data_IF_193577397497
#
_entry.id   IF_193577397497
#
_cell.length_a   1.000
_cell.length_b   1.000
_cell.length_c   1.000
_cell.angle_alpha   90.00
_cell.angle_beta   90.00
_cell.angle_gamma   90.00
#
_symmetry.space_group_name_H-M   'P 1'
#
loop_
_entity.id
_entity.type
_entity.pdbx_description
1 polymer ?
#
# COMPACT_ATOMS: atom_id res chain seq x y z
N UNK A 1 -38.45 -30.89 -32.51
CA UNK A 1 -38.17 -31.79 -31.24
C UNK A 1 -37.56 -31.78 -30.25
N UNK A 2 -36.26 -31.54 -30.31
CA UNK A 2 -35.45 -31.28 -29.26
C UNK A 2 -35.82 -30.28 -28.17
N UNK A 3 -36.18 -29.08 -28.40
CA UNK A 3 -36.78 -27.95 -27.92
C UNK A 3 -37.70 -28.42 -26.23
N UNK A 4 -38.87 -29.54 -26.49
CA UNK A 4 -39.91 -29.55 -25.76
C UNK A 4 -38.87 -30.33 -24.52
N UNK A 5 -37.76 -31.23 -25.32
CA UNK A 5 -37.05 -32.28 -24.42
C UNK A 5 -36.32 -31.75 -23.45
N UNK A 6 -36.11 -30.47 -23.86
CA UNK A 6 -35.18 -29.68 -22.70
C UNK A 6 -35.99 -28.77 -21.65
N UNK A 7 -36.79 -28.62 -21.55
CA UNK A 7 -38.32 -28.53 -20.84
C UNK A 7 -38.39 -29.13 -20.29
N UNK A 8 -39.14 -30.42 -20.11
CA UNK A 8 -39.32 -31.71 -19.40
C UNK A 8 -38.32 -31.95 -18.87
N UNK A 9 -37.32 -32.05 -19.05
CA UNK A 9 -35.86 -32.24 -18.13
C UNK A 9 -35.64 -31.39 -17.32
N UNK A 10 -35.95 -29.98 -17.49
CA UNK A 10 -35.88 -28.84 -16.57
C UNK A 10 -37.26 -29.07 -15.36
N UNK A 11 -38.24 -29.07 -15.94
CA UNK A 11 -39.68 -29.61 -15.06
C UNK A 11 -39.40 -30.47 -14.47
N UNK A 12 -39.09 -32.13 -14.90
CA UNK A 12 -38.50 -32.64 -13.99
C UNK A 12 -37.80 -33.25 -13.18
N UNK A 13 -36.78 -32.41 -12.96
CA UNK A 13 -35.17 -31.91 -12.20
C UNK A 13 -36.21 -30.68 -11.11
N UNK A 14 -37.28 -29.88 -11.18
CA UNK A 14 -37.73 -29.00 -10.42
C UNK A 14 -38.37 -30.19 -9.53
N UNK A 15 -39.30 -30.82 -10.41
CA UNK A 15 -40.15 -32.00 -9.84
C UNK A 15 -39.45 -32.74 -8.28
N UNK A 16 -38.17 -33.01 -9.16
CA UNK A 16 -37.15 -33.74 -7.77
C UNK A 16 -36.71 -32.97 -6.77
N UNK A 17 -36.57 -31.62 -7.18
CA UNK A 17 -36.21 -31.40 -5.99
C UNK A 17 -37.38 -30.88 -5.10
N UNK A 18 -38.73 -30.74 -5.40
CA UNK A 18 -39.65 -30.25 -4.66
C UNK A 18 -39.81 -31.79 -4.01
N UNK A 19 -40.09 -32.12 -4.14
CA UNK A 19 -40.36 -33.91 -3.24
C UNK A 19 -39.31 -34.15 -2.53
N UNK A 20 -38.01 -33.85 -3.00
CA UNK A 20 -37.01 -34.23 -2.22
C UNK A 20 -36.77 -33.41 -0.80
N UNK A 21 -37.58 -32.08 -0.94
CA UNK A 21 -37.76 -31.02 0.07
C UNK A 21 -38.47 -31.52 0.75
N UNK A 22 -39.63 -31.81 0.16
CA UNK A 22 -41.05 -32.55 1.51
C UNK A 22 -40.76 -33.62 1.88
N UNK A 23 -39.93 -34.06 1.50
CA UNK A 23 -39.47 -35.52 2.24
C UNK A 23 -38.42 -34.96 3.20
N UNK A 24 -37.51 -33.90 3.18
CA UNK A 24 -36.69 -33.48 3.87
C UNK A 24 -37.44 -32.62 5.39
N UNK A 25 -38.40 -32.00 4.66
CA UNK A 25 -39.21 -31.48 5.57
C UNK A 25 -39.75 -32.59 6.92
N UNK A 26 -40.78 -33.90 5.97
CA UNK A 26 -40.67 -34.89 7.12
C UNK A 26 -39.75 -35.45 7.40
N UNK A 27 -38.48 -35.65 7.34
CA UNK A 27 -37.41 -36.16 7.81
C UNK A 27 -37.08 -35.19 9.33
N UNK A 28 -37.07 -33.72 9.18
CA UNK A 28 -37.04 -32.69 10.20
C UNK A 28 -38.24 -32.82 11.49
N UNK A 29 -39.48 -32.81 10.57
CA UNK A 29 -40.46 -33.40 11.54
C UNK A 29 -40.44 -34.89 11.83
N UNK A 30 -39.86 -35.73 11.65
CA UNK A 30 -39.57 -37.14 12.46
C UNK A 30 -38.34 -36.98 13.66
N UNK A 31 -37.31 -36.15 13.22
CA UNK A 31 -36.34 -36.16 14.35
C UNK A 31 -36.58 -35.26 15.14
N UNK A 32 -37.99 -34.23 15.06
CA UNK A 32 -38.47 -33.12 15.79
C UNK A 32 -39.49 -34.37 16.78
N UNK A 33 -40.25 -34.98 16.44
CA UNK A 33 -41.08 -36.23 17.28
C UNK A 33 -39.80 -37.05 17.95
N UNK A 34 -38.85 -37.76 17.45
CA UNK A 34 -37.36 -38.54 18.20
C UNK A 34 -37.05 -37.68 19.46
N UNK A 35 -36.88 -36.32 18.97
CA UNK A 35 -36.54 -35.33 19.88
C UNK A 35 -37.73 -35.19 21.19
N UNK A 36 -38.92 -35.22 20.86
CA UNK A 36 -39.96 -35.20 21.93
C UNK A 36 -40.22 -36.41 22.12
N UNK A 37 -40.42 -37.18 21.46
CA UNK A 37 -40.31 -38.67 22.92
C UNK A 37 -39.03 -38.87 23.81
N UNK A 38 -37.87 -38.54 23.38
CA UNK A 38 -36.87 -38.83 24.17
C UNK A 38 -36.66 -37.33 25.17
N UNK A 39 -37.30 -36.52 25.06
CA UNK A 39 -37.53 -35.39 25.99
C UNK A 39 -39.03 -35.84 26.83
N UNK A 40 -39.55 -36.37 26.57
CA UNK A 40 -40.86 -37.21 27.85
C UNK A 40 -40.61 -38.36 28.88
N UNK A 41 -39.23 -39.43 27.94
CA UNK A 41 -38.84 -40.21 29.30
C UNK A 41 -37.79 -39.54 29.94
N UNK A 42 -37.15 -38.52 30.01
CA UNK A 42 -36.34 -37.59 31.00
C UNK A 42 -37.41 -37.52 32.21
N UNK A 43 -39.06 -36.81 31.85
CA UNK A 43 -39.32 -36.59 32.70
C UNK A 43 -39.90 -37.37 34.22
N UNK A 44 -39.94 -39.03 34.00
CA UNK A 44 -40.61 -39.50 34.56
C UNK A 44 -39.41 -40.34 35.80
N UNK A 45 -38.19 -39.83 36.09
CA UNK A 45 -37.17 -39.93 36.68
C UNK A 45 -36.90 -39.41 37.51
N UNK A 46 -37.06 -39.53 38.78
CA UNK A 46 -36.03 -38.21 39.50
C UNK A 46 -34.53 -38.53 39.81
N UNK A 47 -34.08 -37.62 39.37
CA UNK A 47 -32.68 -37.04 39.11
C UNK A 47 -31.42 -37.65 39.81
N UNK A 48 -30.05 -37.18 39.45
CA UNK A 48 -29.36 -36.35 39.96
C UNK A 48 -29.07 -35.34 38.62
N UNK A 49 -29.09 -33.92 39.58
CA UNK A 49 -28.46 -32.65 38.73
C UNK A 49 -26.94 -33.02 38.38
N UNK A 50 -27.69 -33.69 37.37
CA UNK A 50 -25.99 -33.50 35.99
C UNK A 50 -26.55 -32.23 35.39
N UNK A 51 -24.86 -31.34 35.49
CA UNK A 51 -25.12 -30.23 34.52
C UNK A 51 -25.83 -30.26 33.24
N UNK A 52 -26.97 -30.41 32.79
CA UNK A 52 -27.46 -30.15 31.39
C UNK A 52 -27.13 -29.24 30.60
N UNK A 53 -26.97 -27.88 31.62
CA UNK A 53 -26.10 -26.37 30.96
C UNK A 53 -24.98 -26.84 30.01
N UNK A 54 -24.18 -27.51 31.41
CA UNK A 54 -23.25 -27.50 30.86
C UNK A 54 -22.46 -28.36 29.68
N UNK A 55 -23.46 -29.59 29.67
CA UNK A 55 -22.88 -30.77 28.39
C UNK A 55 -23.77 -30.09 27.00
N UNK A 56 -25.10 -29.22 27.08
CA UNK A 56 -25.51 -28.41 26.12
C UNK A 56 -23.97 -27.45 25.61
N UNK A 57 -23.89 -26.66 26.58
CA UNK A 57 -23.03 -25.65 25.95
C UNK A 57 -21.55 -26.27 25.51
N UNK A 58 -21.11 -28.13 25.76
CA UNK A 58 -20.23 -28.47 25.16
C UNK A 58 -20.34 -29.60 23.86
N UNK A 59 -21.71 -29.71 24.25
CA UNK A 59 -22.35 -30.33 22.71
C UNK A 59 -22.18 -28.87 21.51
N UNK A 60 -23.08 -27.83 21.89
CA UNK A 60 -22.99 -27.15 21.11
C UNK A 60 -21.76 -25.92 20.83
N UNK A 61 -20.93 -26.62 21.48
CA UNK A 61 -19.45 -25.98 21.58
C UNK A 61 -18.74 -27.06 20.52
N UNK A 62 -19.01 -28.09 20.32
CA UNK A 62 -18.64 -29.09 19.56
C UNK A 62 -18.93 -29.10 18.42
N UNK A 63 -20.20 -29.17 18.49
CA UNK A 63 -20.96 -29.07 16.89
C UNK A 63 -19.94 -27.51 16.50
N UNK A 64 -20.31 -26.55 17.40
CA UNK A 64 -19.33 -25.19 16.54
C UNK A 64 -18.18 -25.58 16.38
N UNK A 65 -17.51 -25.93 16.97
CA UNK A 65 -16.07 -26.88 16.43
C UNK A 65 -15.60 -27.56 15.65
N UNK A 66 -17.00 -28.27 15.22
CA UNK A 66 -16.64 -29.43 14.25
C UNK A 66 -16.70 -29.11 12.71
N UNK A 67 -15.96 -28.30 12.30
CA UNK A 67 -15.70 -28.56 10.90
C UNK A 67 -16.06 -26.87 10.23
N UNK A 68 -16.40 -25.78 10.97
CA UNK A 68 -16.96 -24.40 10.26
C UNK A 68 -16.53 -24.44 8.81
N UNK A 69 -15.72 -24.99 8.35
CA UNK A 69 -15.04 -25.30 7.42
C UNK A 69 -15.59 -26.23 6.42
N UNK A 70 -15.69 -27.28 6.49
CA UNK A 70 -16.83 -27.88 5.76
C UNK A 70 -18.21 -27.40 5.88
N UNK A 71 -18.80 -27.13 6.53
CA UNK A 71 -19.81 -26.22 6.75
C UNK A 71 -19.83 -25.25 5.58
N UNK A 72 -18.70 -24.33 5.61
CA UNK A 72 -19.02 -23.19 4.72
C UNK A 72 -18.72 -24.12 3.17
N UNK A 73 -17.67 -24.97 3.37
CA UNK A 73 -17.60 -25.80 1.61
C UNK A 73 -18.76 -26.49 1.35
N UNK A 74 -19.28 -26.76 2.13
CA UNK A 74 -20.78 -27.84 1.70
C UNK A 74 -21.82 -26.90 1.41
N UNK A 75 -21.96 -25.55 1.77
CA UNK A 75 -22.36 -24.17 1.33
C UNK A 75 -21.85 -23.85 0.01
N UNK A 76 -20.82 -24.00 -0.28
CA UNK A 76 -20.24 -23.73 -1.48
C UNK A 76 -20.56 -24.61 -2.52
N UNK A 77 -21.03 -25.97 -2.51
CA UNK A 77 -20.81 -27.16 -3.22
C UNK A 77 -22.58 -26.87 -3.35
N UNK A 78 -23.29 -26.01 -2.95
CA UNK A 78 -24.91 -25.67 -3.27
C UNK A 78 -24.53 -25.11 -4.46
N UNK A 79 -23.31 -23.96 -4.65
CA UNK A 79 -23.24 -23.21 -5.91
C UNK A 79 -22.82 -23.81 -7.24
N UNK A 80 -23.03 -24.85 -7.64
CA UNK A 80 -22.17 -25.53 -8.58
C UNK A 80 -22.22 -24.92 -9.97
N UNK A 81 -24.14 -24.31 -9.96
CA UNK A 81 -24.63 -24.18 -11.79
C UNK A 81 -23.46 -22.57 -11.52
N UNK A 82 -23.56 -21.46 -11.04
CA UNK A 82 -23.27 -20.56 -11.11
C UNK A 82 -21.94 -20.25 -10.66
N UNK A 83 -21.13 -20.95 -10.82
CA UNK A 83 -19.97 -20.63 -10.24
C UNK A 83 -18.77 -19.75 -11.39
N UNK A 84 -19.22 -19.82 -12.45
CA UNK A 84 -19.06 -18.81 -13.58
C UNK A 84 -19.44 -17.49 -13.26
N UNK A 85 -20.46 -17.06 -12.77
CA UNK A 85 -20.94 -15.43 -11.70
C UNK A 85 -19.94 -15.27 -11.16
N UNK A 86 -19.33 -16.30 -10.27
CA UNK A 86 -18.63 -15.97 -8.81
C UNK A 86 -17.09 -15.26 -9.62
N UNK A 87 -17.14 -16.80 -10.17
CA UNK A 87 -15.80 -16.23 -10.95
C UNK A 87 -15.33 -14.86 -11.90
N UNK A 88 -16.38 -14.69 -12.64
CA UNK A 88 -16.39 -13.23 -13.52
C UNK A 88 -16.39 -12.18 -12.71
N UNK A 89 -17.45 -12.37 -11.21
CA UNK A 89 -17.56 -10.95 -10.48
C UNK A 89 -15.76 -11.06 -9.02
N UNK A 90 -15.84 -12.22 -9.12
CA UNK A 90 -14.18 -12.09 -8.63
C UNK A 90 -13.55 -11.60 -9.03
N UNK A 91 -12.91 -11.73 -10.50
CA UNK A 91 -12.16 -11.69 -11.54
C UNK A 91 -12.19 -9.66 -11.80
N UNK A 92 -13.59 -9.23 -11.65
CA UNK A 92 -13.93 -7.71 -11.93
C UNK A 92 -13.57 -7.09 -10.35
N UNK A 93 -14.17 -7.59 -9.56
CA UNK A 93 -13.44 -6.94 -7.87
C UNK A 93 -11.65 -6.53 -7.57
N UNK A 94 -10.80 -7.91 -8.21
CA UNK A 94 -9.85 -7.62 -8.33
C UNK A 94 -9.14 -7.07 -9.26
N UNK A 95 -9.97 -6.48 -10.37
CA UNK A 95 -9.48 -5.88 -11.27
C UNK A 95 -10.05 -4.01 -10.69
N UNK A 96 -10.63 -3.83 -10.40
CA UNK A 96 -11.24 -2.82 -9.82
C UNK A 96 -10.14 -2.49 -8.27
N UNK A 97 -9.70 -3.50 -7.65
CA UNK A 97 -8.91 -2.88 -6.83
C UNK A 97 -7.77 -2.85 -6.78
N UNK A 98 -7.45 -3.03 -8.07
CA UNK A 98 -5.38 -2.30 -8.81
C UNK A 98 -6.42 -0.87 -9.96
N UNK A 99 -6.88 -0.75 -10.68
CA UNK A 99 -7.31 0.15 -11.38
C UNK A 99 -7.66 1.51 -10.49
N UNK A 100 -8.06 1.32 -9.42
CA UNK A 100 -8.74 2.89 -8.77
C UNK A 100 -7.16 3.02 -8.20
N UNK A 101 -6.17 2.60 -7.28
CA UNK A 101 -5.15 3.16 -7.01
C UNK A 101 -4.06 3.71 -7.88
N UNK A 102 -3.67 2.54 -9.15
CA UNK A 102 -3.02 2.80 -10.03
C UNK A 102 -3.62 4.49 -10.56
N UNK A 103 -4.73 4.41 -10.94
CA UNK A 103 -5.37 5.68 -11.70
C UNK A 103 -4.93 7.09 -10.94
N UNK A 104 -5.15 7.27 -9.28
CA UNK A 104 -5.55 7.83 -8.32
C UNK A 104 -3.59 8.37 -8.35
N UNK A 105 -2.30 7.49 -8.23
CA UNK A 105 -1.27 7.56 -8.71
C UNK A 105 -0.63 8.12 -9.57
N UNK A 106 -1.27 7.54 -10.86
CA UNK A 106 -0.80 7.80 -12.29
C UNK A 106 -1.42 9.90 -12.06
N UNK A 107 -2.57 10.06 -12.02
CA UNK A 107 -3.10 11.29 -12.22
C UNK A 107 -2.51 12.11 -11.14
N UNK A 108 -1.83 12.01 -10.04
CA UNK A 108 -1.38 12.75 -8.82
C UNK A 108 0.09 12.90 -9.21
N UNK A 109 0.88 12.06 -10.01
CA UNK A 109 2.14 12.23 -9.90
C UNK A 109 2.65 13.08 -11.54
N UNK A 110 1.34 12.91 -12.31
CA UNK A 110 1.48 13.61 -13.34
C UNK A 110 1.42 15.42 -13.62
N UNK A 111 0.00 15.81 -12.12
CA UNK A 111 -0.41 16.51 -11.62
C UNK A 111 0.88 17.98 -10.87
N UNK A 112 1.60 16.71 -9.73
CA UNK A 112 2.43 17.27 -8.94
C UNK A 112 3.69 17.54 -9.75
N UNK A 113 4.31 16.60 -10.92
CA UNK A 113 5.27 16.78 -11.21
C UNK A 113 5.18 18.17 -12.19
N UNK A 114 3.76 18.05 -13.07
CA UNK A 114 3.90 19.28 -14.61
C UNK A 114 3.88 20.63 -13.63
N UNK A 115 3.07 20.64 -12.03
CA UNK A 115 3.07 22.00 -11.34
C UNK A 115 4.71 22.52 -11.06
N UNK A 116 4.79 21.37 -10.41
CA UNK A 116 6.62 22.12 -9.31
C UNK A 116 7.26 22.25 -10.65
N UNK A 117 7.62 21.30 -11.98
CA UNK A 117 8.32 21.47 -13.21
C UNK A 117 8.31 23.06 -13.94
N UNK A 118 6.99 23.43 -13.92
CA UNK A 118 6.44 24.76 -14.79
C UNK A 118 6.93 25.81 -13.64
N UNK A 119 6.80 25.64 -12.33
CA UNK A 119 6.78 26.81 -11.44
C UNK A 119 8.50 27.05 -10.98
N UNK A 120 9.65 25.82 -10.99
CA UNK A 120 10.79 25.55 -11.26
C UNK A 120 11.11 26.32 -12.57
N UNK A 121 10.49 26.12 -13.73
CA UNK A 121 11.21 26.66 -14.97
C UNK A 121 11.01 27.97 -15.21
N UNK A 122 9.93 28.70 -14.68
CA UNK A 122 9.56 30.24 -14.66
C UNK A 122 10.37 30.62 -13.36
N UNK A 123 10.65 30.33 -12.17
CA UNK A 123 11.37 31.10 -11.45
C UNK A 123 12.90 30.75 -11.68
N UNK A 124 13.71 29.75 -12.68
CA UNK A 124 15.20 29.45 -13.21
C UNK A 124 15.20 30.65 -14.00
N UNK A 125 14.13 31.10 -15.10
CA UNK A 125 13.91 31.77 -16.22
C UNK A 125 14.20 33.19 -15.45
N UNK A 126 13.64 33.73 -14.49
CA UNK A 126 13.67 35.05 -13.68
C UNK A 126 14.97 35.37 -13.28
N UNK A 127 15.47 34.45 -13.11
CA UNK A 127 16.66 34.54 -12.25
C UNK A 127 17.63 34.51 -13.03
N UNK A 128 17.83 33.68 -14.31
CA UNK A 128 18.88 33.77 -15.05
C UNK A 128 18.27 35.26 -16.21
N UNK A 129 17.61 35.75 -16.50
CA UNK A 129 17.27 36.93 -16.81
C UNK A 129 17.95 38.36 -16.03
N UNK A 130 17.52 38.42 -14.80
CA UNK A 130 18.03 39.16 -13.58
C UNK A 130 19.43 39.08 -13.44
N UNK A 131 20.15 37.97 -13.39
CA UNK A 131 21.15 37.43 -13.25
C UNK A 131 22.29 38.06 -14.74
N UNK A 132 21.65 37.53 -15.64
CA UNK A 132 22.58 38.01 -17.02
C UNK A 132 22.53 39.62 -17.02
N UNK A 133 21.18 40.16 -16.51
CA UNK A 133 20.98 41.98 -16.82
C UNK A 133 22.24 42.40 -15.75
N UNK A 134 22.20 41.72 -14.46
CA UNK A 134 23.06 42.57 -13.35
C UNK A 134 24.60 42.27 -14.20
N UNK A 135 24.98 41.18 -14.64
CA UNK A 135 25.97 40.91 -14.95
C UNK A 135 26.47 42.20 -16.28
N UNK A 136 26.06 42.29 -17.27
CA UNK A 136 26.22 43.27 -18.40
C UNK A 136 26.66 44.73 -17.88
N UNK A 137 25.52 44.98 -16.52
CA UNK A 137 26.14 46.12 -15.87
C UNK A 137 27.77 46.52 -15.19
N UNK A 138 28.54 45.20 -15.01
CA UNK A 138 29.43 44.97 -14.35
C UNK A 138 30.59 45.65 -15.07
N UNK A 139 31.83 46.42 -14.78
CA UNK A 139 32.48 46.83 -15.07
C UNK A 139 33.04 46.13 -16.03
N UNK A 140 34.51 46.52 -16.95
CA UNK A 140 34.97 46.02 -17.96
C UNK A 140 36.14 45.19 -17.25
N UNK A 141 36.46 46.00 -16.28
CA UNK A 141 37.88 45.24 -15.13
C UNK A 141 37.30 43.91 -14.45
N UNK A 142 36.41 44.26 -14.63
CA UNK A 142 35.57 42.26 -13.54
C UNK A 142 36.06 41.28 -14.74
N UNK A 143 35.74 41.41 -16.01
CA UNK A 143 35.62 40.53 -17.20
C UNK A 143 37.55 40.14 -17.48
N UNK A 144 38.02 41.10 -17.00
CA UNK A 144 39.45 40.87 -17.31
C UNK A 144 40.37 39.72 -16.62
N UNK A 145 39.82 39.32 -15.26
CA UNK A 145 40.49 38.66 -14.32
C UNK A 145 40.43 37.33 -14.70
N UNK A 146 41.27 36.12 -15.49
CA UNK A 146 41.03 34.52 -15.50
C UNK A 146 40.10 33.94 -15.10
N UNK A 147 39.57 34.30 -13.79
CA UNK A 147 39.04 33.47 -12.88
C UNK A 147 37.35 33.97 -13.72
N UNK A 148 36.76 35.06 -14.44
CA UNK A 148 35.69 35.65 -14.56
C UNK A 148 35.84 35.80 -16.22
N UNK A 149 36.90 34.95 -16.60
CA UNK A 149 36.01 34.30 -18.30
C UNK A 149 34.91 34.42 -18.65
N UNK A 150 34.63 35.16 -19.76
CA UNK A 150 33.36 34.99 -20.35
C UNK A 150 32.35 33.20 -20.06
N UNK A 151 33.27 32.50 -20.60
CA UNK A 151 33.58 30.76 -20.24
C UNK A 151 33.11 30.55 -19.07
N UNK A 152 33.70 30.73 -18.01
CA UNK A 152 33.31 30.77 -16.63
C UNK A 152 32.32 31.29 -16.44
N UNK A 153 32.27 32.24 -16.19
CA UNK A 153 31.06 32.61 -15.90
C UNK A 153 29.58 32.51 -16.40
N UNK A 154 29.17 31.82 -17.56
CA UNK A 154 28.33 31.45 -18.18
C UNK A 154 28.19 29.58 -17.71
N UNK A 155 29.62 29.24 -17.69
CA UNK A 155 29.14 28.01 -17.06
C UNK A 155 28.57 28.03 -15.34
N UNK A 156 29.17 29.18 -14.33
CA UNK A 156 28.63 29.38 -12.77
C UNK A 156 26.97 29.89 -13.40
N UNK A 157 26.84 30.54 -14.23
CA UNK A 157 25.30 31.20 -14.92
C UNK A 157 24.09 29.94 -14.65
N UNK A 158 24.81 28.95 -16.05
CA UNK A 158 23.78 27.91 -16.27
C UNK A 158 24.19 26.54 -15.16
N UNK A 159 24.95 26.17 -14.73
CA UNK A 159 25.21 25.27 -13.55
C UNK A 159 24.39 26.01 -12.17
N UNK A 160 24.19 26.70 -11.87
CA UNK A 160 23.76 27.43 -10.49
C UNK A 160 22.01 27.47 -10.69
N UNK A 161 21.79 27.90 -12.30
CA UNK A 161 20.34 28.00 -12.20
C UNK A 161 19.96 26.83 -12.77
N UNK A 162 20.89 25.72 -13.01
CA UNK A 162 19.99 24.23 -13.03
C UNK A 162 19.96 23.41 -12.04
N UNK A 163 20.96 24.10 -10.80
CA UNK A 163 21.07 22.99 -9.29
C UNK A 163 19.35 23.83 -8.90
N UNK A 164 19.53 25.25 -8.53
CA UNK A 164 17.77 25.99 -8.37
C UNK A 164 16.60 25.18 -8.94
N UNK A 165 16.99 24.84 -9.84
CA UNK A 165 15.72 24.34 -11.11
C UNK A 165 15.26 22.89 -10.50
N UNK A 166 16.50 22.00 -10.09
CA UNK A 166 16.49 20.93 -9.48
C UNK A 166 15.67 21.10 -7.99
N UNK A 167 16.15 22.04 -7.15
CA UNK A 167 15.70 22.42 -6.16
C UNK A 167 13.97 22.57 -5.92
N UNK A 168 13.60 23.69 -6.78
CA UNK A 168 12.27 23.93 -7.22
C UNK A 168 11.51 22.86 -7.67
N UNK A 169 11.92 22.42 -8.96
CA UNK A 169 10.93 21.32 -9.71
C UNK A 169 10.78 20.41 -9.05
N UNK A 170 11.29 19.76 -8.21
CA UNK A 170 11.37 18.01 -7.72
C UNK A 170 11.82 18.13 -6.66
N UNK A 171 12.34 18.49 -5.77
CA UNK A 171 13.08 18.45 -4.42
C UNK A 171 11.74 19.22 -3.28
N UNK A 172 11.23 19.94 -4.07
CA UNK A 172 9.99 21.01 -3.10
C UNK A 172 8.96 20.00 -3.18
N UNK A 173 8.47 19.46 -3.87
CA UNK A 173 7.23 18.24 -4.08
C UNK A 173 8.14 16.76 -2.85
N UNK A 174 8.89 16.74 -3.65
CA UNK A 174 9.07 15.35 -2.48
C UNK A 174 9.39 15.61 -0.70
N UNK A 175 9.17 16.60 -0.83
CA UNK A 175 9.52 17.45 0.68
C UNK A 175 8.07 17.12 1.28
N UNK A 176 7.50 18.31 0.53
CA UNK A 176 5.98 18.21 1.18
C UNK A 176 5.24 17.27 1.01
N UNK A 177 5.26 16.20 -0.27
CA UNK A 177 4.72 14.52 0.18
C UNK A 177 5.19 13.88 1.29
N UNK A 178 6.18 13.82 1.45
CA UNK A 178 7.23 13.17 2.81
C UNK A 178 6.99 13.41 3.93
N UNK A 179 6.15 14.91 4.35
CA UNK A 179 5.67 15.76 5.39
C UNK A 179 4.45 14.95 5.19
N UNK A 180 3.68 15.21 4.51
CA UNK A 180 1.99 14.76 4.40
C UNK A 180 2.16 12.96 5.03
N UNK A 181 3.18 12.47 4.16
CA UNK A 181 3.04 11.01 5.02
C UNK A 181 3.43 10.83 6.01
N UNK A 182 4.33 11.20 6.69
CA UNK A 182 4.92 11.20 8.20
C UNK A 182 3.93 11.88 8.63
N UNK A 183 2.87 12.90 8.73
CA UNK A 183 1.74 13.51 9.43
C UNK A 183 0.56 12.55 9.52
N UNK A 184 0.59 11.94 8.48
CA UNK A 184 -0.43 10.75 8.67
C UNK A 184 -0.29 9.64 8.92
N UNK A 185 0.86 9.06 9.00
CA UNK A 185 1.10 7.64 9.48
C UNK A 185 1.46 8.24 10.87
N UNK A 186 1.93 9.14 11.70
CA UNK A 186 2.05 9.26 12.97
C UNK A 186 0.31 9.37 13.32
N UNK A 187 -0.56 9.91 12.76
CA UNK A 187 -2.07 10.36 13.41
C UNK A 187 -2.57 8.43 13.34
N UNK A 188 -2.88 7.81 11.72
CA UNK A 188 -3.17 6.96 11.95
C UNK A 188 -2.24 5.65 12.91
N UNK A 189 -1.03 5.57 13.27
CA UNK A 189 -0.59 4.88 14.34
C UNK A 189 -1.02 4.96 15.78
N UNK A 190 -1.19 6.36 16.23
CA UNK A 190 -1.96 6.84 17.13
C UNK A 190 -3.50 6.48 17.50
N UNK A 191 -4.15 6.30 16.06
CA UNK A 191 -5.96 6.12 16.14
C UNK A 191 -6.02 4.64 16.47
N UNK A 192 -4.84 3.60 15.64
CA UNK A 192 -5.06 2.36 15.70
C UNK A 192 -4.96 1.85 16.85
N UNK A 193 -3.58 1.48 17.32
CA UNK A 193 -2.89 1.81 18.97
C UNK A 193 -1.41 2.06 18.81
N UNK A 194 -1.23 3.18 20.32
CA UNK A 194 -0.42 4.17 20.60
C UNK A 194 0.72 3.11 21.50
N UNK A 195 0.71 1.98 22.08
CA UNK A 195 1.44 1.33 22.37
C UNK A 195 2.45 0.76 21.21
N UNK A 196 2.30 0.40 19.89
CA UNK A 196 2.68 -0.41 18.97
C UNK A 196 3.43 0.84 18.35
N UNK A 197 2.63 2.45 18.16
CA UNK A 197 3.35 3.39 17.78
C UNK A 197 4.58 4.22 18.53
N UNK A 198 4.58 3.86 19.63
CA UNK A 198 5.64 4.53 20.38
C UNK A 198 6.67 3.93 20.23
N UNK A 199 7.23 1.87 19.84
CA UNK A 199 7.84 1.21 20.26
C UNK A 199 8.86 1.69 18.75
N UNK A 200 7.70 1.64 17.56
CA UNK A 200 8.37 2.32 15.87
C UNK A 200 8.88 3.43 15.87
N UNK A 201 8.11 4.74 16.74
CA UNK A 201 8.53 5.91 17.06
C UNK A 201 10.23 6.09 17.63
N UNK A 202 10.80 5.04 18.81
CA UNK A 202 11.97 5.31 18.90
C UNK A 202 12.70 4.03 18.02
N UNK A 203 12.31 2.95 17.61
CA UNK A 203 13.28 2.68 16.17
C UNK A 203 13.32 3.55 15.18
N UNK A 204 12.64 4.45 14.87
CA UNK A 204 12.91 5.28 14.10
C UNK A 204 14.16 6.49 14.25
N UNK A 205 13.98 7.03 15.81
CA UNK A 205 15.48 7.80 16.48
C UNK A 205 16.24 6.90 16.42
N UNK A 206 15.94 5.52 16.79
CA UNK A 206 17.54 4.98 16.82
C UNK A 206 18.13 4.96 14.91
N UNK A 207 16.95 4.84 13.65
CA UNK A 207 17.85 4.33 12.46
C UNK A 207 18.33 6.25 12.42
N UNK A 208 17.30 7.09 12.49
CA UNK A 208 17.85 8.71 12.86
C UNK A 208 19.27 8.71 13.13
N UNK A 209 19.74 8.05 14.20
CA UNK A 209 21.12 8.29 14.96
C UNK A 209 22.30 7.41 14.13
N UNK A 210 22.19 6.40 13.69
CA UNK A 210 22.69 5.39 12.86
C UNK A 210 23.03 6.35 12.03
N UNK A 211 21.89 6.63 10.89
CA UNK A 211 22.10 7.43 9.37
C UNK A 211 22.82 8.55 9.64
N UNK A 212 22.51 9.45 10.75
CA UNK A 212 23.52 10.47 10.81
C UNK A 212 24.82 10.43 10.80
N UNK A 213 25.37 9.19 11.98
CA UNK A 213 27.10 8.95 11.51
C UNK A 213 27.15 8.48 10.89
N UNK A 214 26.44 7.61 9.63
CA UNK A 214 26.88 7.29 8.44
C UNK A 214 27.54 8.63 7.72
N UNK A 215 26.28 9.38 7.63
CA UNK A 215 26.68 10.37 6.87
C UNK A 215 27.43 11.12 7.36
N UNK A 216 27.99 11.87 8.42
CA UNK A 216 29.44 12.41 9.02
C UNK A 216 30.69 11.49 8.83
N UNK A 217 30.62 10.16 9.03
CA UNK A 217 31.50 9.41 8.31
C UNK A 217 32.11 9.23 6.63
N UNK A 218 31.01 9.61 5.97
CA UNK A 218 30.86 9.55 4.41
C UNK A 218 31.71 10.83 4.31
N UNK A 219 31.35 12.00 4.87
CA UNK A 219 31.70 13.20 4.48
C UNK A 219 33.06 13.38 5.07
N UNK A 220 33.59 12.61 5.94
CA UNK A 220 35.08 12.92 6.47
C UNK A 220 35.82 11.48 5.93
N UNK A 221 35.60 10.98 5.39
CA UNK A 221 36.47 10.34 4.07
C UNK A 221 36.41 10.87 2.76
N UNK A 222 35.00 11.26 2.14
CA UNK A 222 34.96 12.35 1.15
C UNK A 222 36.13 13.13 1.12
N UNK A 223 36.43 14.03 2.40
CA UNK A 223 37.22 15.24 2.72
C UNK A 223 38.69 14.78 2.78
N UNK A 224 38.82 13.76 3.38
CA UNK A 224 40.34 12.82 3.24
C UNK A 224 40.88 12.41 1.74
N UNK A 225 40.41 11.66 1.24
CA UNK A 225 40.34 11.05 -0.45
C UNK A 225 40.76 12.94 -0.98
N UNK A 226 40.04 13.68 -1.26
CA UNK A 226 39.94 14.56 -1.92
C UNK A 226 40.97 15.34 -1.94
N UNK A 227 41.66 15.24 -0.25
CA UNK A 227 43.19 15.65 0.11
C UNK A 227 44.31 15.00 -0.33
N UNK A 228 44.23 13.69 -0.24
CA UNK A 228 45.41 13.06 -0.60
C UNK A 228 45.20 12.56 -1.94
N UNK A 229 44.19 12.99 -2.92
CA UNK A 229 43.85 13.10 -4.44
C UNK A 229 44.96 14.51 -4.68
N UNK A 230 44.48 15.79 -4.35
CA UNK A 230 45.76 16.45 -4.48
C UNK A 230 46.85 16.45 -4.52
N UNK A 231 47.38 16.05 -3.52
CA UNK A 231 48.42 15.86 -2.59
C UNK A 231 49.26 15.27 -3.94
N UNK A 232 48.67 14.05 -4.29
CA UNK A 232 48.71 12.65 -5.33
C UNK A 232 48.86 13.24 -6.96
N UNK A 233 47.41 14.31 -7.68
CA UNK A 233 47.91 15.21 -8.43
C UNK A 233 49.10 16.33 -8.44
N UNK A 234 49.05 17.08 -7.54
CA UNK A 234 50.26 17.91 -7.44
C UNK A 234 51.98 16.85 -7.61
N UNK A 235 52.09 15.69 -7.26
CA UNK A 235 53.01 15.13 -7.18
C UNK A 235 53.31 14.78 -8.58
N UNK A 236 52.56 14.33 -9.43
CA UNK A 236 52.28 13.68 -10.34
C UNK A 236 52.81 15.26 -11.55
N UNK A 237 52.18 15.98 -11.16
CA UNK A 237 52.45 17.85 -12.09
C UNK A 237 54.26 17.95 -11.92
N UNK A 238 54.70 17.53 -10.95
CA UNK A 238 56.16 17.67 -10.38
C UNK A 238 56.93 17.18 -11.33
N UNK A 239 56.28 15.92 -11.33
CA UNK A 239 57.07 14.06 -12.43
C UNK A 239 57.13 14.66 -14.07
N UNK A 240 56.13 15.76 -14.51
CA UNK A 240 56.16 15.86 -15.92
C UNK A 240 56.68 17.29 -16.21
N UNK A 241 57.32 18.21 -15.20
CA UNK A 241 58.19 18.68 -16.03
C UNK A 241 59.79 18.37 -15.49
#
# INVERSE_FOLDING_TARGET
>A
MEIENGKYRTMSNYQQIEIQADHHDKIYSMMQQEIVEDKQEIIDNDQPKINYSASISTHQKNFASSNRWLIFLRLLSMNKPEWIMIMIGSIACLANGFIQPIFALLLTNIIKFTAFAVAGSKLTERIRTKAFACLLRQEVAYFDRSENSSGAICHHLLSDALSIQQIAATRLGYICETLAMFILGIILGFLFNYQFTLIVIFILFIVAMLTYINIIFEMRLHKECREILQQASSVREFLIY
#
